data_IF_483093475838
#
_entry.id   IF_483093475838
#
_cell.length_a   1.000
_cell.length_b   1.000
_cell.length_c   1.000
_cell.angle_alpha   90.00
_cell.angle_beta   90.00
_cell.angle_gamma   90.00
#
_symmetry.space_group_name_H-M   'P 1'
#
loop_
_entity.id
_entity.type
_entity.pdbx_description
1 polymer ?
#
# COMPACT_ATOMS: atom_id res chain seq x y z
N UNK A 1 -17.32 -0.69 -12.12
CA UNK A 1 -18.10 0.56 -11.40
C UNK A 1 -17.59 1.88 -11.93
N UNK A 2 -18.44 2.74 -12.30
CA UNK A 2 -18.40 4.10 -12.71
C UNK A 2 -18.97 5.41 -12.10
N UNK A 3 -17.81 6.69 -11.45
CA UNK A 3 -17.96 7.50 -10.97
C UNK A 3 -19.48 7.81 -11.08
N UNK A 4 -20.16 8.34 -12.21
CA UNK A 4 -21.40 8.88 -12.17
C UNK A 4 -22.64 7.97 -11.65
N UNK A 5 -22.35 6.61 -12.04
CA UNK A 5 -23.40 5.68 -11.26
C UNK A 5 -23.12 5.68 -9.56
N UNK A 6 -22.23 5.45 -9.26
CA UNK A 6 -21.79 5.52 -7.88
C UNK A 6 -22.07 6.74 -6.71
N UNK A 7 -21.96 8.11 -7.57
CA UNK A 7 -22.83 9.04 -7.41
C UNK A 7 -24.29 9.13 -7.05
N UNK A 8 -25.06 8.20 -8.12
CA UNK A 8 -26.50 7.86 -8.26
C UNK A 8 -26.72 7.01 -7.38
N UNK A 9 -25.72 6.25 -7.08
CA UNK A 9 -25.80 5.22 -5.93
C UNK A 9 -26.02 5.84 -4.55
N UNK A 10 -24.84 6.41 -4.26
CA UNK A 10 -24.97 7.64 -3.21
C UNK A 10 -26.21 8.14 -2.97
N UNK A 11 -26.48 9.19 -3.91
CA UNK A 11 -27.94 9.90 -3.46
C UNK A 11 -29.17 9.03 -3.65
N UNK A 12 -29.11 7.61 -4.18
CA UNK A 12 -30.09 7.17 -3.65
C UNK A 12 -30.52 6.50 -1.91
N UNK A 13 -29.24 6.47 -1.19
CA UNK A 13 -29.29 6.45 0.26
C UNK A 13 -29.51 7.54 0.87
N UNK A 14 -30.37 8.51 0.41
CA UNK A 14 -30.60 9.81 0.90
C UNK A 14 -32.42 9.73 1.43
N UNK A 15 -32.97 8.57 0.29
CA UNK A 15 -34.08 8.26 0.20
C UNK A 15 -35.03 8.09 1.49
N UNK A 16 -36.10 8.28 1.88
CA UNK A 16 -36.97 7.62 3.12
C UNK A 16 -35.71 7.32 4.50
N UNK A 17 -35.89 6.62 5.37
CA UNK A 17 -35.25 6.14 6.75
C UNK A 17 -33.03 6.15 6.14
N UNK A 18 -33.10 6.67 4.75
CA UNK A 18 -31.75 6.77 4.19
C UNK A 18 -31.31 4.66 4.59
N UNK A 19 -29.74 4.46 5.19
CA UNK A 19 -29.77 3.32 5.65
C UNK A 19 -30.91 2.13 5.82
N UNK A 20 -31.53 2.69 7.00
CA UNK A 20 -32.55 2.16 7.71
C UNK A 20 -33.72 1.35 6.77
N UNK A 21 -33.47 1.89 5.60
CA UNK A 21 -34.63 1.38 4.78
C UNK A 21 -34.94 -0.18 4.88
N UNK A 22 -35.71 -0.95 4.53
CA UNK A 22 -36.33 -2.07 4.29
C UNK A 22 -35.33 -2.27 3.28
N UNK A 23 -35.59 -3.89 2.97
CA UNK A 23 -35.20 -4.49 1.51
C UNK A 23 -33.84 -4.08 1.16
N UNK A 24 -32.74 -3.65 1.56
CA UNK A 24 -31.72 -2.95 1.43
C UNK A 24 -30.68 -3.47 -0.37
N UNK A 25 -31.55 -4.64 -0.57
CA UNK A 25 -30.95 -5.48 -2.12
C UNK A 25 -31.58 -4.81 -3.24
N UNK A 26 -33.09 -4.29 -2.68
CA UNK A 26 -33.83 -3.49 -3.97
C UNK A 26 -33.52 -2.31 -4.35
N UNK A 27 -32.70 -1.58 -3.65
CA UNK A 27 -32.86 -0.17 -3.68
C UNK A 27 -30.90 0.28 -3.46
N UNK A 28 -30.03 -0.33 -3.03
CA UNK A 28 -28.54 -0.61 -3.17
C UNK A 28 -28.66 -0.77 -4.91
N UNK A 29 -27.91 0.28 -5.22
CA UNK A 29 -27.51 0.38 -6.76
C UNK A 29 -26.48 -0.45 -7.20
N UNK A 30 -26.22 -0.50 -8.28
CA UNK A 30 -25.16 -1.75 -8.76
C UNK A 30 -23.98 -1.16 -8.64
N UNK A 31 -23.16 -0.09 -8.46
CA UNK A 31 -22.25 0.22 -8.40
C UNK A 31 -21.23 0.52 -6.76
N UNK A 32 -22.31 0.46 -5.93
CA UNK A 32 -22.28 0.24 -4.46
C UNK A 32 -22.52 -1.45 -3.92
N UNK A 33 -23.10 -2.13 -4.96
CA UNK A 33 -23.27 -3.73 -4.25
C UNK A 33 -21.70 -4.01 -4.86
N UNK A 34 -21.97 -3.75 -6.51
CA UNK A 34 -20.39 -4.26 -6.49
C UNK A 34 -19.06 -3.77 -5.85
N UNK A 35 -19.50 -2.63 -5.24
CA UNK A 35 -18.42 -2.09 -4.04
C UNK A 35 -18.55 -2.89 -2.79
N UNK A 36 -19.33 -3.63 -2.45
CA UNK A 36 -19.31 -4.08 -1.27
C UNK A 36 -18.42 -5.52 -2.04
N UNK A 37 -18.50 -6.31 -2.79
CA UNK A 37 -18.36 -7.44 -3.11
C UNK A 37 -19.88 -8.52 -2.98
N UNK A 38 -20.90 -7.70 -2.97
CA UNK A 38 -22.27 -8.42 -2.66
C UNK A 38 -22.37 -9.39 -3.72
N UNK A 39 -22.15 -10.69 -3.20
CA UNK A 39 -23.32 -11.68 -3.38
C UNK A 39 -24.27 -12.11 -3.52
N UNK A 40 -25.01 -13.02 -4.20
CA UNK A 40 -26.71 -13.25 -4.36
C UNK A 40 -27.22 -14.02 -2.58
N UNK A 41 -26.22 -14.06 -2.30
CA UNK A 41 -26.62 -15.55 -0.70
C UNK A 41 -26.74 -14.33 0.29
N UNK A 42 -25.86 -13.19 0.38
CA UNK A 42 -25.93 -12.19 1.68
C UNK A 42 -27.56 -11.49 1.68
N UNK A 43 -27.90 -11.61 3.16
CA UNK A 43 -29.16 -11.50 3.64
C UNK A 43 -28.70 -9.52 3.61
N UNK A 44 -29.99 -9.20 3.41
CA UNK A 44 -30.52 -7.59 3.75
C UNK A 44 -29.78 -6.92 4.87
N UNK A 45 -29.65 -7.56 5.92
CA UNK A 45 -28.89 -7.19 7.20
C UNK A 45 -27.52 -7.41 7.35
N UNK A 46 -27.01 -8.78 6.52
CA UNK A 46 -25.60 -8.71 6.21
C UNK A 46 -24.72 -7.41 4.91
N UNK A 47 -25.91 -7.10 3.85
CA UNK A 47 -25.32 -6.26 3.28
C UNK A 47 -25.62 -4.59 4.24
N UNK A 48 -26.43 -4.32 4.98
CA UNK A 48 -26.68 -3.08 5.30
C UNK A 48 -25.42 -2.93 6.34
N UNK A 49 -24.92 -4.03 7.15
CA UNK A 49 -23.77 -3.87 7.94
C UNK A 49 -22.33 -3.55 7.12
N UNK A 50 -22.74 -4.09 5.92
CA UNK A 50 -21.46 -4.15 5.05
C UNK A 50 -21.30 -2.81 4.85
N UNK A 51 -22.55 -2.13 4.10
CA UNK A 51 -22.57 -0.82 3.46
C UNK A 51 -22.70 0.28 4.57
N UNK A 52 -22.73 -0.22 5.79
CA UNK A 52 -22.94 0.86 6.54
C UNK A 52 -21.41 1.01 6.95
N UNK A 53 -20.40 -0.26 7.26
CA UNK A 53 -19.15 -0.52 7.30
C UNK A 53 -18.05 0.23 6.10
N UNK A 54 -18.26 -0.06 4.84
CA UNK A 54 -17.81 0.98 3.80
C UNK A 54 -18.01 1.96 4.35
N UNK A 55 -19.21 2.88 4.14
CA UNK A 55 -19.47 4.36 4.30
C UNK A 55 -18.60 4.80 5.30
N UNK A 56 -18.84 4.29 6.68
CA UNK A 56 -17.98 5.02 7.87
C UNK A 56 -16.32 4.58 7.28
N UNK A 57 -15.70 4.13 6.88
CA UNK A 57 -14.42 3.80 6.50
C UNK A 57 -14.37 4.93 5.53
N UNK A 58 -15.02 5.18 4.73
CA UNK A 58 -14.56 6.48 3.77
C UNK A 58 -15.01 7.67 4.03
N UNK A 59 -15.74 7.51 4.98
CA UNK A 59 -16.16 9.20 5.61
C UNK A 59 -14.88 10.02 6.48
N UNK A 60 -13.74 8.88 7.12
CA UNK A 60 -12.69 9.27 7.56
C UNK A 60 -11.69 10.16 6.97
N UNK A 61 -11.93 9.99 6.09
CA UNK A 61 -10.71 11.31 5.12
C UNK A 61 -11.53 12.63 4.66
N UNK A 62 -12.90 12.46 5.25
CA UNK A 62 -13.54 14.20 4.84
C UNK A 62 -13.10 14.89 5.75
N UNK A 63 -13.37 16.33 5.78
CA UNK A 63 -13.34 17.74 6.60
C UNK A 63 -14.59 16.78 7.60
N UNK A 64 -14.59 17.63 8.97
CA UNK A 64 -14.92 17.17 10.23
C UNK A 64 -16.48 17.31 9.89
N UNK A 65 -16.71 18.73 9.14
CA UNK A 65 -18.03 19.25 8.76
C UNK A 65 -18.53 18.48 7.71
N UNK A 66 -18.19 17.98 6.48
CA UNK A 66 -18.37 17.33 5.58
C UNK A 66 -18.99 15.72 5.94
N UNK A 67 -17.84 15.41 6.72
CA UNK A 67 -18.33 13.88 7.17
C UNK A 67 -19.55 14.11 8.46
N UNK A 68 -19.58 15.22 9.58
CA UNK A 68 -20.71 15.02 10.02
C UNK A 68 -22.19 14.91 9.19
N UNK A 69 -22.01 15.97 8.40
CA UNK A 69 -23.17 16.11 7.67
C UNK A 69 -23.54 14.63 6.48
N UNK A 70 -22.76 14.05 5.98
CA UNK A 70 -22.91 13.24 4.95
C UNK A 70 -23.31 12.05 5.72
N UNK A 71 -23.06 11.73 7.08
CA UNK A 71 -23.33 10.52 7.43
C UNK A 71 -24.30 10.37 8.58
N UNK A 72 -24.70 12.27 9.08
CA UNK A 72 -26.14 12.28 8.94
C UNK A 72 -27.28 11.88 8.24
N UNK A 73 -27.02 12.67 6.80
CA UNK A 73 -27.66 12.70 5.55
C UNK A 73 -27.95 11.27 5.29
N UNK A 74 -27.09 10.33 5.73
CA UNK A 74 -27.51 8.72 5.06
C UNK A 74 -28.28 7.99 5.90
N UNK A 75 -28.51 8.51 6.98
CA UNK A 75 -29.00 7.91 8.21
C UNK A 75 -28.60 6.73 9.35
N UNK A 76 -26.63 6.69 9.38
CA UNK A 76 -25.43 6.56 9.82
C UNK A 76 -26.05 7.00 11.21
N UNK A 77 -26.06 8.31 11.53
CA UNK A 77 -25.96 8.77 13.03
C UNK A 77 -27.52 9.48 13.16
N UNK A 78 -28.33 9.75 12.40
CA UNK A 78 -29.92 10.17 12.40
C UNK A 78 -30.96 9.15 11.94
N UNK A 79 -31.88 8.84 12.88
CA UNK A 79 -33.30 7.94 12.59
C UNK A 79 -34.43 9.38 12.23
N UNK A 80 -34.20 10.23 11.49
CA UNK A 80 -35.09 10.69 10.76
C UNK A 80 -36.05 10.17 9.67
N UNK A 81 -36.73 10.77 9.46
CA UNK A 81 -37.19 9.79 8.09
C UNK A 81 -37.16 10.22 6.58
N UNK A 82 -37.05 11.71 6.97
CA UNK A 82 -36.43 12.52 5.17
C UNK A 82 -35.41 13.15 5.45
N UNK A 83 -34.71 13.16 3.86
CA UNK A 83 -32.99 13.64 4.28
C UNK A 83 -33.64 15.46 4.80
N UNK A 84 -34.56 16.26 4.36
CA UNK A 84 -35.04 17.29 4.67
C UNK A 84 -34.93 17.29 6.21
N UNK A 85 -35.65 16.95 6.82
CA UNK A 85 -35.11 16.53 8.08
C UNK A 85 -33.80 16.61 8.97
N UNK A 86 -32.69 15.63 8.21
CA UNK A 86 -32.01 15.11 8.71
C UNK A 86 -30.82 16.42 8.75
N UNK A 87 -30.60 17.48 7.24
CA UNK A 87 -30.36 18.05 6.63
C UNK A 87 -30.86 19.24 7.40
N UNK A 88 -31.83 19.57 7.86
CA UNK A 88 -32.06 20.22 9.14
C UNK A 88 -31.46 20.54 10.47
N UNK A 89 -31.28 19.43 11.28
CA UNK A 89 -30.74 18.84 12.01
C UNK A 89 -29.13 19.31 12.13
N UNK A 90 -28.78 19.20 10.91
CA UNK A 90 -27.34 19.87 10.98
C UNK A 90 -27.08 21.49 10.28
N UNK A 91 -28.66 21.42 9.99
CA UNK A 91 -27.96 23.37 9.76
C UNK A 91 -28.28 23.47 10.75
N UNK A 92 -29.14 23.20 12.04
CA UNK A 92 -28.73 23.91 13.52
C UNK A 92 -27.39 23.65 14.02
N UNK A 93 -27.30 22.49 14.03
CA UNK A 93 -25.59 22.47 14.55
C UNK A 93 -24.86 22.66 13.97
N UNK A 94 -24.49 23.27 12.90
CA UNK A 94 -23.60 24.08 11.68
C UNK A 94 -23.76 25.55 11.75
N UNK A 95 -24.67 26.33 11.91
CA UNK A 95 -25.09 27.68 12.09
C UNK A 95 -25.36 27.67 10.43
N UNK A 96 -25.59 26.91 9.63
CA UNK A 96 -25.59 26.90 7.94
C UNK A 96 -26.86 27.18 7.77
N UNK A 97 -27.73 27.43 6.17
CA UNK A 97 -28.96 27.25 5.98
C UNK A 97 -28.43 26.14 4.74
N UNK A 98 -29.94 25.43 5.16
CA UNK A 98 -29.90 23.95 4.66
C UNK A 98 -29.52 23.78 3.30
N UNK A 99 -29.70 24.90 2.32
CA UNK A 99 -29.24 25.17 0.62
C UNK A 99 -27.83 25.19 0.84
N UNK A 100 -26.80 25.62 1.65
CA UNK A 100 -25.82 25.40 1.81
C UNK A 100 -25.28 23.86 2.08
N UNK A 101 -25.49 23.53 3.04
CA UNK A 101 -25.43 21.98 2.98
C UNK A 101 -26.10 21.30 2.07
N UNK A 102 -27.16 21.47 1.52
CA UNK A 102 -27.37 20.39 -0.02
C UNK A 102 -26.26 20.52 -0.72
N UNK A 103 -25.63 21.79 -1.01
CA UNK A 103 -24.38 21.80 -1.98
C UNK A 103 -23.25 21.07 -1.35
N UNK A 104 -22.68 20.94 0.13
CA UNK A 104 -22.08 20.71 0.89
C UNK A 104 -21.64 18.99 0.76
N UNK A 105 -23.13 18.35 0.80
CA UNK A 105 -23.59 17.06 0.28
C UNK A 105 -23.23 16.63 -0.43
N UNK A 106 -23.16 17.24 -1.73
CA UNK A 106 -22.94 17.05 -2.94
C UNK A 106 -21.23 16.65 -3.28
N UNK A 107 -20.45 17.63 -2.61
CA UNK A 107 -19.38 17.76 -2.48
C UNK A 107 -18.60 16.75 -1.84
N UNK A 108 -19.29 15.62 -0.63
CA UNK A 108 -18.90 14.95 0.25
C UNK A 108 -19.38 13.94 -0.60
N UNK A 109 -20.44 13.59 -1.42
CA UNK A 109 -20.95 12.61 -2.41
C UNK A 109 -20.01 12.37 -3.13
N UNK A 110 -19.17 13.11 -3.82
CA UNK A 110 -17.85 13.14 -4.81
C UNK A 110 -16.43 13.00 -4.90
N UNK A 111 -16.56 13.37 -3.15
CA UNK A 111 -15.35 13.11 -2.58
C UNK A 111 -15.17 11.10 -1.87
N UNK A 112 -16.56 11.01 -1.50
CA UNK A 112 -16.82 9.33 -1.01
C UNK A 112 -16.58 8.38 -2.50
N UNK A 113 -17.47 8.89 -3.78
CA UNK A 113 -17.32 8.21 -4.64
C UNK A 113 -16.18 8.27 -5.33
N UNK A 114 -15.03 8.93 -5.54
CA UNK A 114 -13.66 8.74 -5.38
C UNK A 114 -12.89 8.06 -4.57
N UNK A 115 -13.35 8.11 -3.33
CA UNK A 115 -12.65 7.22 -2.32
C UNK A 115 -12.69 5.71 -2.65
N UNK A 116 -13.91 5.30 -2.97
CA UNK A 116 -14.19 3.94 -3.23
C UNK A 116 -13.80 3.69 -4.73
N UNK A 117 -14.39 4.43 -5.77
CA UNK A 117 -13.64 4.25 -6.79
C UNK A 117 -12.13 4.04 -6.59
N UNK A 118 -11.30 5.04 -5.57
CA UNK A 118 -9.84 4.74 -5.98
C UNK A 118 -9.62 3.52 -5.16
N UNK A 119 -10.43 3.11 -4.31
CA UNK A 119 -9.93 1.47 -3.52
C UNK A 119 -10.35 0.51 -4.65
N UNK A 120 -11.27 0.97 -5.35
CA UNK A 120 -11.52 -0.83 -6.31
C UNK A 120 -10.74 -0.32 -7.85
N UNK A 121 -10.76 0.40 -8.10
CA UNK A 121 -9.47 1.19 -9.13
C UNK A 121 -7.81 0.17 -8.87
N UNK A 122 -7.91 -0.08 -7.59
CA UNK A 122 -6.83 -0.80 -6.94
C UNK A 122 -7.49 -1.62 -7.17
N UNK A 123 -8.33 -2.55 -7.50
CA UNK A 123 -8.71 -4.11 -6.91
C UNK A 123 -7.97 -5.07 -7.67
N UNK A 124 -6.24 -4.85 -7.53
CA UNK A 124 -5.25 -5.66 -7.73
C UNK A 124 -3.98 -4.75 -7.93
N UNK A 125 -3.56 -3.41 -7.91
CA UNK A 125 -3.07 -2.67 -7.84
C UNK A 125 -2.21 -2.20 -6.64
N UNK A 126 -1.29 -3.43 -6.22
CA UNK A 126 -0.20 -3.29 -4.71
C UNK A 126 0.46 -1.79 -4.78
N UNK A 127 0.45 -1.11 -5.84
CA UNK A 127 1.67 -0.41 -6.28
C UNK A 127 0.87 0.94 -5.50
N UNK A 128 -0.22 0.90 -5.54
CA UNK A 128 -0.91 2.61 -4.94
C UNK A 128 -1.22 3.02 -3.48
N UNK A 129 -0.31 3.17 -3.00
CA UNK A 129 -0.96 2.90 -1.12
C UNK A 129 -1.57 4.29 -1.49
N UNK A 130 -3.14 4.01 -0.75
CA UNK A 130 -4.30 4.77 -0.09
C UNK A 130 -3.66 5.09 1.33
N UNK A 131 -3.21 5.50 1.66
CA UNK A 131 -2.84 5.91 3.36
C UNK A 131 -1.56 5.91 3.87
N UNK A 132 -0.51 5.87 2.84
CA UNK A 132 0.98 6.23 3.68
C UNK A 132 1.76 6.44 2.42
N UNK A 133 2.83 6.32 2.70
CA UNK A 133 4.45 6.60 1.88
C UNK A 133 5.27 6.14 2.17
N UNK A 134 6.14 5.69 1.40
CA UNK A 134 7.85 5.51 2.05
C UNK A 134 8.46 6.71 1.79
N UNK A 135 9.13 7.56 2.97
CA UNK A 135 9.78 8.71 3.22
C UNK A 135 11.50 8.22 2.09
N UNK A 136 11.67 7.07 3.00
CA UNK A 136 12.94 6.30 2.42
C UNK A 136 13.56 5.26 2.92
N UNK A 137 14.39 4.45 2.07
CA UNK A 137 14.70 3.08 2.27
C UNK A 137 15.90 2.92 2.52
N UNK A 138 16.35 1.91 2.94
CA UNK A 138 17.68 1.24 3.33
C UNK A 138 17.97 0.01 3.34
N UNK A 139 18.57 -0.79 2.37
CA UNK A 139 18.99 -2.12 2.35
C UNK A 139 20.20 -2.69 2.78
N UNK A 140 20.27 -3.19 3.67
CA UNK A 140 21.65 -4.14 3.85
C UNK A 140 22.08 -5.45 3.34
N UNK A 141 22.66 -5.90 3.22
CA UNK A 141 22.99 -7.09 2.87
C UNK A 141 24.55 -7.76 3.27
N UNK A 142 24.33 -8.66 3.94
CA UNK A 142 24.98 -9.90 4.57
C UNK A 142 25.80 -10.44 3.74
N UNK A 143 26.48 -10.52 2.92
CA UNK A 143 27.01 -11.73 1.78
C UNK A 143 27.96 -12.41 2.39
N UNK A 144 27.00 -13.78 3.26
CA UNK A 144 28.31 -15.28 3.53
C UNK A 144 27.64 -16.41 2.88
N UNK A 145 27.42 -17.29 3.51
CA UNK A 145 27.23 -18.66 2.94
C UNK A 145 25.71 -18.47 2.86
N UNK A 146 25.05 -17.92 4.11
CA UNK A 146 23.44 -17.46 4.43
C UNK A 146 23.58 -16.21 4.40
N UNK A 147 23.06 -15.77 3.24
CA UNK A 147 22.73 -14.39 2.90
C UNK A 147 21.62 -13.59 3.62
N UNK A 148 21.73 -12.39 4.74
CA UNK A 148 20.66 -11.92 5.34
C UNK A 148 20.75 -10.58 4.45
N UNK A 149 19.69 -10.27 4.05
CA UNK A 149 18.98 -8.90 3.72
C UNK A 149 18.02 -8.29 4.90
N UNK A 150 18.52 -7.16 5.34
CA UNK A 150 17.72 -6.20 6.21
C UNK A 150 17.43 -5.10 5.51
N UNK A 151 16.33 -4.87 5.34
CA UNK A 151 15.39 -3.71 4.93
C UNK A 151 14.99 -2.57 5.94
N UNK A 152 15.08 -1.37 6.18
CA UNK A 152 14.93 -0.43 6.77
C UNK A 152 14.11 0.54 6.53
N UNK A 153 13.11 1.24 6.94
CA UNK A 153 12.12 1.71 5.97
C UNK A 153 11.29 2.95 6.76
N UNK A 154 11.27 3.94 6.41
CA UNK A 154 10.72 4.96 7.00
C UNK A 154 9.03 5.44 6.17
N UNK A 155 7.96 4.87 7.30
CA UNK A 155 6.81 5.24 6.41
C UNK A 155 5.95 6.47 6.86
N UNK A 156 5.97 7.14 6.09
CA UNK A 156 4.99 8.33 6.17
C UNK A 156 3.20 7.86 6.55
N UNK A 157 2.74 8.11 7.71
CA UNK A 157 0.93 7.84 7.00
C UNK A 157 0.47 9.19 6.24
N UNK A 158 -0.40 8.93 5.31
CA UNK A 158 -1.11 9.60 4.69
C UNK A 158 -2.55 9.60 5.16
N UNK A 159 -3.15 8.54 6.06
CA UNK A 159 -4.79 8.60 5.99
C UNK A 159 -4.87 7.96 7.90
N UNK A 160 -5.71 7.87 8.35
CA UNK A 160 -5.62 7.21 9.48
C UNK A 160 -6.17 5.54 9.40
N UNK A 161 -6.45 5.79 8.29
CA UNK A 161 -7.39 3.88 7.57
C UNK A 161 -6.04 3.03 7.33
N UNK A 162 -5.08 3.28 6.96
CA UNK A 162 -4.63 2.62 6.47
C UNK A 162 -3.67 1.71 8.09
N UNK A 163 -4.20 0.05 7.74
CA UNK A 163 -3.31 -0.97 8.65
C UNK A 163 -2.49 -1.95 8.05
N UNK A 164 -2.14 -1.61 6.66
CA UNK A 164 -1.15 -2.66 6.06
C UNK A 164 -0.14 -1.75 5.19
N UNK A 165 0.65 -2.56 5.60
CA UNK A 165 1.94 -2.28 4.36
C UNK A 165 2.20 -3.62 3.59
N UNK A 166 2.72 -2.78 2.17
CA UNK A 166 3.31 -4.20 1.46
C UNK A 166 4.45 -3.95 1.00
N UNK A 167 5.38 -4.79 0.69
CA UNK A 167 6.87 -5.09 0.03
C UNK A 167 6.89 -6.36 -0.85
N UNK A 168 7.56 -5.71 -1.96
CA UNK A 168 7.77 -7.38 -2.76
C UNK A 168 8.97 -7.21 -2.99
N UNK A 169 9.81 -8.60 -2.36
CA UNK A 169 11.06 -8.86 -2.85
C UNK A 169 11.32 -10.35 -4.53
N UNK A 170 12.58 -10.18 -4.55
CA UNK A 170 12.40 -10.75 -6.00
C UNK A 170 14.21 -11.56 -5.78
N UNK A 171 13.74 -12.68 -5.77
CA UNK A 171 15.29 -13.94 -5.63
C UNK A 171 15.16 -14.63 -6.24
N UNK A 172 15.34 -14.99 -7.82
CA UNK A 172 15.32 -15.31 -9.22
C UNK A 172 15.87 -16.66 -8.69
N UNK A 173 17.32 -16.71 -8.06
CA UNK A 173 18.17 -18.16 -8.38
C UNK A 173 17.62 -19.11 -6.98
N UNK A 174 16.29 -18.92 -6.22
CA UNK A 174 15.84 -19.79 -5.30
C UNK A 174 15.26 -21.07 -6.27
N UNK A 175 14.85 -22.26 -5.94
CA UNK A 175 14.85 -23.58 -6.84
C UNK A 175 13.55 -23.79 -5.93
N UNK A 176 13.02 -24.58 -6.78
CA UNK A 176 11.77 -25.15 -6.49
C UNK A 176 11.93 -25.96 -4.30
N UNK A 177 11.26 -25.67 -3.74
CA UNK A 177 11.66 -25.77 -2.33
C UNK A 177 12.08 -25.11 -1.56
N UNK A 178 13.10 -24.34 -2.21
CA UNK A 178 13.41 -23.28 -1.05
C UNK A 178 13.13 -22.30 -1.16
N UNK A 179 12.72 -21.96 0.24
CA UNK A 179 12.17 -20.29 0.72
C UNK A 179 12.67 -19.95 1.36
N UNK A 180 12.75 -18.15 1.25
CA UNK A 180 13.38 -17.46 2.18
C UNK A 180 12.45 -17.29 3.47
N UNK A 181 13.44 -17.20 4.53
CA UNK A 181 12.49 -16.88 6.07
C UNK A 181 12.09 -14.97 5.90
N UNK A 182 11.19 -14.86 6.42
CA UNK A 182 10.62 -13.16 6.99
C UNK A 182 10.79 -12.78 8.18
N UNK A 183 10.96 -12.28 8.66
CA UNK A 183 10.98 -11.42 10.20
C UNK A 183 10.89 -10.26 10.39
N UNK A 184 9.63 -9.88 10.83
CA UNK A 184 9.44 -8.32 11.21
C UNK A 184 10.64 -8.31 12.83
N UNK A 185 11.37 -7.24 12.54
CA UNK A 185 12.28 -7.09 13.35
C UNK A 185 12.05 -6.00 14.41
N UNK A 186 11.21 -4.84 13.63
CA UNK A 186 10.55 -3.61 14.27
C UNK A 186 9.47 -2.76 14.05
N UNK A 187 8.54 -2.28 14.69
CA UNK A 187 8.08 -1.33 13.55
C UNK A 187 6.81 -2.04 12.79
N UNK A 188 6.59 -3.55 12.90
CA UNK A 188 5.24 -4.24 11.56
C UNK A 188 5.29 -5.52 12.21
N UNK A 189 4.44 -6.09 12.10
CA UNK A 189 3.83 -7.35 11.99
C UNK A 189 3.71 -7.98 10.61
N UNK A 190 4.65 -9.20 10.14
CA UNK A 190 4.27 -9.71 9.36
C UNK A 190 3.43 -10.50 8.98
N UNK A 191 2.06 -10.26 8.51
CA UNK A 191 0.73 -11.09 9.19
C UNK A 191 0.24 -11.92 7.92
N UNK A 192 0.77 -11.72 6.24
CA UNK A 192 1.15 -13.07 4.99
C UNK A 192 2.29 -12.33 4.42
N UNK A 193 2.43 -13.60 3.82
CA UNK A 193 3.53 -13.75 2.89
C UNK A 193 2.81 -14.64 2.03
N UNK A 194 2.95 -13.86 0.55
CA UNK A 194 2.11 -14.89 -0.89
C UNK A 194 2.93 -14.87 -1.63
N UNK A 195 3.57 -15.95 -2.28
CA UNK A 195 4.06 -16.03 -3.75
C UNK A 195 3.29 -15.78 -5.37
N UNK A 196 3.52 -14.33 -5.36
CA UNK A 196 2.68 -14.69 -6.79
C UNK A 196 3.49 -14.83 -8.08
N UNK A 197 4.96 -15.49 -7.98
CA UNK A 197 5.81 -15.85 -8.82
C UNK A 197 6.57 -16.52 -8.17
N UNK A 198 7.48 -17.71 -8.75
CA UNK A 198 8.17 -18.80 -8.17
C UNK A 198 9.42 -18.10 -7.84
N UNK A 199 9.54 -16.58 -8.02
CA UNK A 199 10.73 -16.03 -8.00
C UNK A 199 10.40 -14.54 -7.36
N UNK A 200 8.91 -14.61 -6.49
CA UNK A 200 8.72 -13.15 -5.73
C UNK A 200 8.06 -13.63 -4.86
N UNK A 201 8.11 -13.03 -3.68
CA UNK A 201 7.42 -12.74 -2.54
C UNK A 201 6.95 -11.64 -2.23
N UNK A 202 5.36 -11.30 -1.58
CA UNK A 202 4.81 -10.52 -1.31
C UNK A 202 4.56 -10.38 0.22
N UNK A 203 4.83 -9.28 1.08
CA UNK A 203 4.76 -9.06 2.35
C UNK A 203 3.60 -7.99 2.64
N UNK A 204 2.48 -8.89 3.50
CA UNK A 204 1.78 -7.44 4.21
C UNK A 204 2.47 -7.65 5.39
N UNK A 205 2.17 -6.50 5.71
CA UNK A 205 2.42 -6.19 7.19
C UNK A 205 1.92 -5.01 7.92
N UNK A 206 1.16 -5.51 9.22
CA UNK A 206 0.33 -5.07 9.73
C UNK A 206 1.37 -3.95 10.97
N UNK A 207 0.80 -2.36 10.56
CA UNK A 207 0.97 -1.35 11.62
C UNK A 207 0.52 -1.31 13.25
N UNK A 208 1.88 -1.51 14.14
CA UNK A 208 1.60 -1.51 14.68
C UNK A 208 0.43 -0.52 16.22
N UNK A 209 0.29 0.04 15.47
CA UNK A 209 -0.86 0.82 15.93
C UNK A 209 -1.87 1.87 14.75
N UNK A 210 -2.97 2.31 15.12
CA UNK A 210 -3.85 3.58 14.14
C UNK A 210 -2.79 4.78 14.09
N UNK A 211 -1.96 4.58 12.93
CA UNK A 211 -1.92 6.03 12.59
C UNK A 211 -2.33 7.14 12.42
N UNK A 212 -1.95 8.20 12.98
CA UNK A 212 -2.78 9.87 12.53
C UNK A 212 -2.15 10.12 11.17
N UNK A 213 -2.29 10.87 10.19
CA UNK A 213 -1.99 11.54 8.93
C UNK A 213 -0.52 12.34 9.63
N UNK A 214 0.04 12.06 8.68
CA UNK A 214 1.54 12.94 8.99
C UNK A 214 2.62 12.34 10.05
N UNK A 215 2.15 11.69 10.69
CA UNK A 215 3.27 10.35 11.48
C UNK A 215 3.88 9.80 10.81
N UNK A 216 4.84 9.22 11.96
CA UNK A 216 5.87 8.50 10.78
C UNK A 216 6.21 7.07 11.81
N UNK A 217 6.52 6.44 11.17
CA UNK A 217 7.15 4.83 11.85
C UNK A 217 8.45 4.17 10.92
N UNK A 218 9.62 4.19 11.83
CA UNK A 218 10.77 3.36 11.38
C UNK A 218 10.15 1.68 11.67
N UNK A 219 9.92 0.60 10.14
CA UNK A 219 9.87 -0.53 9.77
C UNK A 219 11.48 -1.19 9.75
N UNK A 220 11.65 -2.26 10.36
CA UNK A 220 12.30 -3.31 10.01
C UNK A 220 12.23 -4.36 9.50
N UNK A 221 12.32 -4.98 8.72
CA UNK A 221 12.18 -6.68 8.18
C UNK A 221 13.72 -7.07 7.88
N UNK A 222 13.52 -8.49 8.48
CA UNK A 222 15.27 -9.57 8.13
C UNK A 222 14.60 -10.25 6.82
N UNK A 223 15.37 -10.42 6.13
CA UNK A 223 14.89 -12.03 4.59
C UNK A 223 16.62 -13.04 5.16
N UNK A 224 16.03 -13.73 5.17
CA UNK A 224 17.28 -15.01 5.07
C UNK A 224 17.02 -15.66 3.66
N UNK A 225 18.09 -15.54 3.40
CA UNK A 225 18.27 -16.39 2.00
C UNK A 225 18.87 -17.87 2.05
N UNK A 226 18.43 -18.39 1.87
CA UNK A 226 18.61 -19.99 1.98
C UNK A 226 20.58 -20.53 1.32
N UNK A 227 20.75 -19.52 0.56
CA UNK A 227 21.94 -19.60 0.28
C UNK A 227 22.40 -18.15 -0.80
N UNK A 228 23.44 -17.48 -0.68
CA UNK A 228 24.07 -16.23 -1.27
C UNK A 228 23.74 -16.69 -2.65
N UNK A 229 24.51 -18.02 -3.18
CA UNK A 229 24.09 -18.07 -4.82
C UNK A 229 22.75 -18.23 -5.03
N UNK A 230 21.73 -18.01 -4.56
CA UNK A 230 20.31 -17.70 -4.89
C UNK A 230 20.16 -16.28 -5.05
N UNK A 231 20.78 -15.25 -4.63
CA UNK A 231 21.24 -13.89 -5.05
C UNK A 231 21.71 -14.35 -6.36
N UNK A 232 21.11 -13.13 -7.62
CA UNK A 232 21.74 -12.71 -8.33
C UNK A 232 22.65 -11.95 -8.18
N UNK A 233 23.91 -11.56 -9.07
CA UNK A 233 25.38 -10.97 -8.46
C UNK A 233 24.82 -9.30 -8.33
N UNK A 234 23.87 -8.71 -7.80
CA UNK A 234 23.04 -7.74 -7.60
C UNK A 234 22.21 -7.62 -5.95
N UNK A 235 22.70 -6.95 -5.46
CA UNK A 235 21.54 -6.10 -4.29
C UNK A 235 20.94 -4.95 -4.62
N UNK A 236 19.65 -4.21 -5.51
CA UNK A 236 18.80 -3.52 -5.78
C UNK A 236 17.24 -2.95 -5.40
N UNK A 237 17.00 -1.98 -5.52
CA UNK A 237 15.71 -1.29 -4.81
C UNK A 237 15.22 -0.94 -6.91
N UNK A 238 13.93 -1.31 -7.18
CA UNK A 238 13.26 -1.02 -8.12
C UNK A 238 12.28 -0.04 -8.19
N UNK A 239 11.93 1.12 -7.49
CA UNK A 239 11.15 2.20 -7.60
C UNK A 239 10.22 2.04 -8.05
N UNK A 240 8.82 1.67 -7.29
CA UNK A 240 7.77 1.78 -8.11
C UNK A 240 6.76 2.59 -7.83
N UNK A 241 7.64 3.94 -7.06
CA UNK A 241 7.04 5.15 -5.65
C UNK A 241 8.28 5.88 -6.04
N UNK A 242 7.72 6.97 -5.88
CA UNK A 242 8.57 8.21 -5.45
C UNK A 242 9.41 7.78 -3.89
N UNK A 243 10.42 7.75 -3.62
CA UNK A 243 11.42 7.69 -2.48
C UNK A 243 12.47 9.43 -2.05
N UNK A 244 12.43 9.69 -1.32
CA UNK A 244 13.25 10.89 -0.84
C UNK A 244 14.44 10.65 -0.80
N UNK A 245 14.95 8.97 -0.40
CA UNK A 245 16.11 9.13 -0.20
C UNK A 245 16.09 7.23 -0.35
N UNK A 246 17.65 6.74 -1.15
CA UNK A 246 17.34 5.46 -0.68
C UNK A 246 19.37 5.26 -0.21
N UNK A 247 19.52 3.98 0.41
CA UNK A 247 20.51 3.55 0.35
C UNK A 247 20.92 2.20 0.75
N UNK A 248 21.57 1.88 -0.15
CA UNK A 248 22.18 0.06 -0.11
C UNK A 248 23.72 -0.13 0.19
N UNK A 249 23.94 -1.22 1.17
CA UNK A 249 24.96 -1.37 1.71
C UNK A 249 24.54 -3.03 1.49
N UNK A 250 26.39 -3.67 0.98
CA UNK A 250 26.97 -4.95 0.91
C UNK A 250 27.76 -5.19 1.83
N UNK A 251 27.84 -5.79 2.84
CA UNK A 251 29.19 -6.59 3.38
C UNK A 251 29.45 -7.66 2.58
N UNK A 252 30.71 -7.83 2.12
CA UNK A 252 31.56 -8.74 1.49
C UNK A 252 32.35 -9.70 2.01
N UNK A 253 32.40 -9.16 3.24
CA UNK A 253 33.53 -9.45 4.52
C UNK A 253 34.94 -10.22 4.23
N UNK A 254 35.41 -10.50 4.25
CA UNK A 254 37.52 -10.92 4.50
C UNK A 254 37.62 -12.06 3.38
N UNK A 255 36.46 -12.57 2.88
CA UNK A 255 36.84 -13.71 2.19
C UNK A 255 35.60 -14.35 1.10
N UNK A 256 35.97 -14.31 -0.03
CA UNK A 256 35.68 -14.99 -1.06
C UNK A 256 34.26 -14.85 -2.25
N UNK A 257 33.12 -14.31 -1.46
CA UNK A 257 32.14 -14.47 -2.49
C UNK A 257 31.65 -13.35 -3.34
N UNK A 258 32.95 -12.10 -3.58
CA UNK A 258 32.82 -11.64 -4.73
C UNK A 258 34.81 -11.37 -5.18
N UNK A 259 34.83 -10.61 -6.05
CA UNK A 259 36.34 -10.01 -6.30
C UNK A 259 35.90 -8.79 -6.77
N UNK A 260 34.73 -7.60 -7.37
CA UNK A 260 34.72 -6.47 -7.60
C UNK A 260 33.35 -6.13 -7.62
N UNK A 261 33.20 -5.13 -7.38
CA UNK A 261 31.74 -4.40 -7.18
C UNK A 261 31.85 -3.20 -8.36
N UNK A 262 30.15 -2.99 -8.69
CA UNK A 262 29.92 -1.43 -9.12
C UNK A 262 28.68 -0.92 -8.43
N UNK A 263 28.26 0.48 -8.78
CA UNK A 263 27.10 0.84 -8.29
C UNK A 263 26.24 0.75 -9.68
N UNK A 264 24.60 0.64 -9.13
CA UNK A 264 23.85 0.63 -10.10
C UNK A 264 23.01 2.03 -9.61
N UNK A 265 23.44 2.80 -10.45
CA UNK A 265 22.29 4.16 -10.54
C UNK A 265 21.78 4.31 -11.23
N UNK A 266 20.40 4.57 -11.64
CA UNK A 266 19.25 4.94 -12.50
C UNK A 266 19.53 3.95 -13.53
N UNK A 267 19.94 2.42 -13.78
CA UNK A 267 19.83 1.74 -14.70
C UNK A 267 18.18 1.21 -15.12
N UNK A 268 18.41 1.02 -16.63
CA UNK A 268 17.19 0.16 -16.54
C UNK A 268 16.38 -1.12 -16.25
N UNK A 269 16.00 -1.41 -15.76
CA UNK A 269 15.16 -3.03 -15.08
C UNK A 269 15.94 -3.68 -16.39
N UNK A 270 15.44 -3.43 -17.78
CA UNK A 270 15.92 -4.26 -18.75
C UNK A 270 17.35 -4.72 -18.91
N UNK A 271 18.19 -3.82 -18.51
CA UNK A 271 19.85 -4.01 -18.52
C UNK A 271 20.36 -4.84 -17.11
N UNK A 272 19.29 -5.28 -16.02
CA UNK A 272 19.25 -6.42 -14.94
C UNK A 272 18.88 -7.27 -15.66
N UNK A 273 19.91 -8.77 -16.38
CA UNK A 273 19.74 -9.55 -17.03
C UNK A 273 19.69 -10.77 -15.62
N UNK A 274 19.36 -11.88 -16.38
CA UNK A 274 19.60 -13.16 -15.00
C UNK A 274 20.79 -13.31 -14.92
N UNK A 275 21.36 -13.66 -13.66
CA UNK A 275 23.12 -13.99 -13.67
C UNK A 275 24.07 -14.26 -14.71
N UNK A 276 25.12 -13.43 -14.88
CA UNK A 276 26.01 -13.68 -15.96
C UNK A 276 26.05 -12.76 -17.32
N UNK A 277 25.03 -11.97 -17.51
CA UNK A 277 25.19 -10.68 -18.30
C UNK A 277 25.18 -9.30 -18.34
N UNK A 278 25.71 -9.15 -16.60
CA UNK A 278 25.87 -8.00 -16.79
C UNK A 278 27.74 -7.27 -17.04
N UNK A 279 27.84 -6.42 -18.11
CA UNK A 279 28.90 -6.32 -18.05
C UNK A 279 29.53 -5.57 -17.16
N UNK A 280 30.78 -6.17 -16.54
CA UNK A 280 31.68 -5.85 -15.79
C UNK A 280 32.08 -4.02 -16.11
N UNK A 281 31.83 -2.96 -15.61
CA UNK A 281 32.44 -1.85 -16.10
C UNK A 281 34.15 -1.63 -15.44
N UNK A 282 34.23 -0.99 -16.73
CA UNK A 282 36.11 -0.61 -16.55
C UNK A 282 36.15 0.09 -15.00
N UNK A 283 35.76 0.83 -14.68
CA UNK A 283 35.49 1.28 -13.42
C UNK A 283 35.39 0.67 -11.81
N UNK A 284 35.14 -1.06 -11.90
CA UNK A 284 34.63 -1.74 -11.06
C UNK A 284 35.82 -2.09 -9.89
N UNK A 285 35.52 -1.74 -8.55
CA UNK A 285 35.99 -1.24 -7.13
C UNK A 285 36.13 -2.86 -6.74
N UNK A 286 37.42 -3.07 -6.32
CA UNK A 286 37.88 -4.07 -5.57
C UNK A 286 36.07 -4.42 -4.31
N UNK A 287 36.07 -5.70 -4.10
CA UNK A 287 34.93 -6.03 -3.21
C UNK A 287 35.29 -6.45 -2.21
N UNK A 288 35.60 -5.57 -0.85
CA UNK A 288 36.26 -5.98 -0.02
C UNK A 288 35.65 -5.20 1.23
N UNK A 289 35.02 -5.88 2.41
CA UNK A 289 34.50 -5.52 3.51
C UNK A 289 33.43 -4.69 3.48
N UNK A 290 32.92 -3.24 4.14
CA UNK A 290 31.07 -3.05 3.94
C UNK A 290 31.52 -1.79 2.65
N UNK A 291 30.55 -1.63 1.86
CA UNK A 291 30.71 -0.94 1.20
C UNK A 291 29.22 -0.17 1.27
N UNK A 292 29.09 1.10 0.70
CA UNK A 292 27.71 1.42 1.19
C UNK A 292 27.40 2.62 0.22
N UNK A 293 26.38 2.60 -0.74
CA UNK A 293 26.20 4.00 -1.35
C UNK A 293 24.50 4.57 -0.94
N UNK A 294 24.25 5.62 -1.50
CA UNK A 294 22.89 6.85 -1.15
C UNK A 294 22.53 6.95 -2.61
N UNK A 295 21.47 7.12 -2.83
CA UNK A 295 20.63 7.90 -4.22
C UNK A 295 20.12 8.51 -3.78
N UNK A 296 19.30 9.13 -4.88
CA UNK A 296 17.90 9.87 -4.83
C UNK A 296 17.00 9.43 -6.14
N UNK A 297 16.27 8.23 -5.73
CA UNK A 297 15.57 7.20 -6.63
C UNK A 297 14.73 7.90 -7.34
N UNK A 298 14.85 7.56 -8.83
CA UNK A 298 13.40 7.74 -9.57
C UNK A 298 12.76 6.77 -9.82
N UNK A 299 11.21 6.72 -10.03
CA UNK A 299 10.86 5.52 -10.42
C UNK A 299 10.91 5.19 -11.79
N UNK A 300 10.93 3.43 -11.81
CA UNK A 300 10.91 2.96 -13.28
C UNK A 300 12.71 2.74 -13.58
N UNK A 301 13.29 3.35 -12.64
CA UNK A 301 14.91 3.00 -12.55
C UNK A 301 15.22 1.78 -11.09
N UNK A 302 16.57 1.35 -11.43
CA UNK A 302 17.34 0.70 -10.61
C UNK A 302 18.46 1.05 -10.19
N UNK A 303 18.55 1.01 -8.80
CA UNK A 303 19.63 1.64 -7.74
C UNK A 303 20.39 0.40 -6.74
N UNK A 304 21.11 0.10 -6.90
CA UNK A 304 22.18 -0.54 -5.72
C UNK A 304 23.36 -0.94 -6.00
N UNK A 305 23.78 -1.95 -6.00
CA UNK A 305 25.39 -2.39 -5.71
C UNK A 305 24.95 -3.72 -6.48
N UNK A 306 26.08 -4.17 -7.64
CA UNK A 306 26.99 -5.49 -8.24
C UNK A 306 27.65 -5.72 -7.94
N UNK A 307 28.43 -6.70 -8.50
CA UNK A 307 29.35 -7.36 -7.51
C UNK A 307 29.69 -8.70 -9.00
N UNK A 308 30.70 -8.48 -9.46
CA UNK A 308 31.75 -10.32 -9.62
C UNK A 308 31.74 -11.36 -8.93
N UNK A 309 30.96 -12.50 -8.72
CA UNK A 309 31.21 -13.39 -7.61
C UNK A 309 32.14 -14.16 -8.38
N UNK A 310 33.20 -14.61 -7.04
CA UNK A 310 34.53 -15.18 -7.43
C UNK A 310 34.29 -16.65 -8.30
N UNK A 311 34.63 -17.12 -8.73
CA UNK A 311 34.57 -18.80 -9.30
C UNK A 311 34.77 -19.77 -8.40
N UNK A 312 34.11 -20.54 -7.58
CA UNK A 312 34.73 -21.52 -6.98
C UNK A 312 35.30 -22.25 -8.06
#
# INVERSE_FOLDING_TARGET
MHRDGLLEDLKALHHGRGLRRPHVRSWVGPDLLEALDAAPHHTDAELRVALARLLARHTHSLPRDLRHLFRTAVGLEADLPLLEQRIALVAEELDRSPRVLRRRLREAEVLIADAILHVRGDGGNWWDSKGWQWMGVGVRLVLREDAVVTLDQEVLALSAQQKFIHEMFTIPGLTAGEEPVFEAVAGVDIVQVERPSLTSWRLSMELPREMGPGETLDTTVRVLVPRASALEPYVALAPVREYSRAAVEVDFGAASAATSYWVLDGVLPTQLGPAGKLEVPPDAQPAVGRVRHEFTPRVGLVYGIAWLPNKY
#
